data_IF_146922236540
#
_entry.id   IF_146922236540
#
_cell.length_a   1.000
_cell.length_b   1.000
_cell.length_c   1.000
_cell.angle_alpha   90.00
_cell.angle_beta   90.00
_cell.angle_gamma   90.00
#
_symmetry.space_group_name_H-M   'P 1'
#
loop_
_entity.id
_entity.type
_entity.pdbx_description
1 polymer ?
#
# COMPACT_ATOMS: atom_id res chain seq x y z
N UNK A 1 0.55 8.68 22.91
CA UNK A 1 0.98 9.33 21.17
C UNK A 1 1.19 8.14 20.35
N UNK A 2 1.66 6.85 20.53
CA UNK A 2 1.86 5.76 19.50
C UNK A 2 0.28 5.52 19.07
N UNK A 3 -0.48 4.92 19.75
CA UNK A 3 -1.92 4.77 19.34
C UNK A 3 -2.55 5.74 18.64
N UNK A 4 -2.33 6.92 18.89
CA UNK A 4 -2.87 8.51 17.65
C UNK A 4 -2.23 8.20 16.37
N UNK A 5 -0.35 7.86 16.17
CA UNK A 5 -0.37 7.79 15.13
C UNK A 5 -0.49 7.20 14.53
N UNK A 6 -0.36 5.51 15.01
CA UNK A 6 -1.18 4.05 14.61
C UNK A 6 -2.71 4.27 14.10
N UNK A 7 -3.71 5.11 14.63
CA UNK A 7 -5.00 5.38 13.66
C UNK A 7 -4.59 6.42 13.11
N UNK A 8 -4.41 7.50 12.59
CA UNK A 8 -4.08 8.61 11.89
C UNK A 8 -3.33 8.04 10.68
N UNK A 9 -2.48 7.31 10.49
CA UNK A 9 -2.09 6.41 9.31
C UNK A 9 -2.85 5.17 8.87
N UNK A 10 -3.85 4.87 9.74
CA UNK A 10 -4.70 3.96 9.28
C UNK A 10 -5.74 4.98 8.64
N UNK A 11 -6.38 6.09 8.87
CA UNK A 11 -7.22 7.24 8.54
C UNK A 11 -6.62 7.21 7.35
N UNK A 12 -5.50 7.65 7.17
CA UNK A 12 -4.89 8.14 6.01
C UNK A 12 -5.41 6.57 4.87
N UNK A 13 -4.24 6.26 4.95
CA UNK A 13 -4.43 4.66 4.07
C UNK A 13 -6.18 4.28 3.55
N UNK A 14 -6.91 4.95 4.55
CA UNK A 14 -8.56 4.59 4.11
C UNK A 14 -8.88 5.57 3.36
N UNK A 15 -8.40 6.86 3.53
CA UNK A 15 -8.72 8.12 2.79
C UNK A 15 -7.91 8.02 1.43
N UNK A 16 -6.43 7.37 1.58
CA UNK A 16 -6.47 7.07 -0.48
C UNK A 16 -6.57 6.00 -0.75
N UNK A 17 -7.09 5.37 0.20
CA UNK A 17 -8.47 4.15 -1.03
C UNK A 17 -9.76 5.08 -1.13
N UNK A 18 -10.22 5.31 -0.46
CA UNK A 18 -11.49 5.81 -0.73
C UNK A 18 -11.42 7.36 -1.84
N UNK A 19 -10.11 7.57 -2.54
CA UNK A 19 -10.52 8.59 -3.03
C UNK A 19 -9.68 7.71 -4.67
N UNK A 20 -9.23 6.71 -4.66
CA UNK A 20 -9.16 5.82 -5.85
C UNK A 20 -10.63 5.27 -6.04
N UNK A 21 -11.16 4.52 -4.67
CA UNK A 21 -12.25 3.53 -5.26
C UNK A 21 -14.00 4.40 -5.46
N UNK A 22 -13.73 5.69 -4.66
CA UNK A 22 -14.87 6.60 -4.67
C UNK A 22 -14.72 7.74 -5.54
N UNK A 23 -15.77 7.64 -6.67
CA UNK A 23 -15.19 8.40 -7.39
C UNK A 23 -15.78 10.28 -7.13
N UNK A 24 -14.95 10.76 -6.77
CA UNK A 24 -15.96 12.56 -7.11
C UNK A 24 -15.77 12.68 -8.51
N UNK A 25 -16.63 13.69 -8.89
CA UNK A 25 -17.10 13.27 -10.42
C UNK A 25 -16.02 14.16 -11.40
N UNK A 26 -14.62 13.79 -10.92
CA UNK A 26 -13.90 14.39 -12.18
C UNK A 26 -13.87 13.27 -13.47
N UNK A 27 -14.21 13.61 -14.18
CA UNK A 27 -14.92 13.31 -15.60
C UNK A 27 -13.30 13.16 -16.30
N UNK A 28 -12.77 12.09 -16.05
CA UNK A 28 -11.45 11.48 -16.79
C UNK A 28 -11.77 11.34 -17.90
N UNK A 29 -10.80 12.65 -18.75
CA UNK A 29 -10.95 12.59 -20.15
C UNK A 29 -9.87 11.48 -20.43
N UNK A 30 -10.02 10.24 -20.91
CA UNK A 30 -8.63 9.43 -21.61
C UNK A 30 -7.73 9.08 -21.21
N UNK A 31 -6.93 8.52 -20.72
CA UNK A 31 -5.57 7.97 -19.85
C UNK A 31 -4.43 9.28 -20.37
N UNK A 32 -4.79 10.22 -19.26
CA UNK A 32 -3.67 11.25 -19.02
C UNK A 32 -2.90 11.06 -18.28
N UNK A 33 -1.96 11.50 -19.07
CA UNK A 33 -0.80 11.58 -18.04
C UNK A 33 -0.85 11.88 -16.45
N UNK A 34 -1.32 12.86 -16.41
CA UNK A 34 -1.98 12.84 -14.89
C UNK A 34 -2.64 12.10 -14.16
N UNK A 35 -3.53 11.10 -14.44
CA UNK A 35 -3.83 9.52 -14.35
C UNK A 35 -3.39 8.74 -13.88
N UNK A 36 -1.98 8.48 -14.71
CA UNK A 36 -0.57 7.91 -14.33
C UNK A 36 0.32 8.30 -13.00
N UNK A 37 0.15 9.60 -12.85
CA UNK A 37 0.95 10.32 -11.92
C UNK A 37 -0.15 10.05 -10.20
N UNK A 38 -1.19 10.28 -11.13
CA UNK A 38 -2.21 10.08 -9.72
C UNK A 38 -2.22 8.33 -9.19
N UNK A 39 -1.56 7.40 -9.82
CA UNK A 39 -1.87 6.35 -9.41
C UNK A 39 -0.65 5.69 -8.64
N UNK A 40 0.27 6.48 -9.38
CA UNK A 40 1.53 6.37 -8.83
C UNK A 40 1.71 6.72 -7.46
N UNK A 41 1.58 8.04 -7.12
CA UNK A 41 1.41 8.96 -5.70
C UNK A 41 0.45 7.86 -5.30
N UNK A 42 -0.58 7.37 -5.56
CA UNK A 42 -1.47 6.22 -4.12
C UNK A 42 -0.69 5.42 -4.36
N UNK A 43 -0.03 4.58 -4.82
CA UNK A 43 1.34 3.11 -4.54
C UNK A 43 2.09 3.77 -3.36
N UNK A 44 2.69 4.86 -3.48
CA UNK A 44 3.70 5.43 -2.23
C UNK A 44 3.11 5.53 -1.54
N UNK A 45 2.04 6.39 -1.19
CA UNK A 45 1.05 6.87 0.04
C UNK A 45 0.59 5.09 0.27
N UNK A 46 0.20 4.27 -0.13
CA UNK A 46 0.07 2.83 0.48
C UNK A 46 1.07 2.15 0.82
N UNK A 47 2.02 1.87 0.13
CA UNK A 47 3.68 1.55 0.48
C UNK A 47 3.96 2.22 1.57
N UNK A 48 4.30 3.94 1.98
CA UNK A 48 4.70 4.31 2.98
C UNK A 48 3.77 4.00 4.00
N UNK A 49 2.01 4.51 4.23
CA UNK A 49 1.41 4.21 5.38
C UNK A 49 1.55 2.71 5.94
N UNK A 50 1.45 1.43 4.93
CA UNK A 50 2.13 0.00 5.12
C UNK A 50 3.69 -0.60 5.79
N UNK A 51 4.30 0.65 5.20
CA UNK A 51 5.76 0.34 6.02
C UNK A 51 5.59 0.87 6.97
N UNK A 52 4.91 2.30 7.70
CA UNK A 52 4.80 2.96 8.61
C UNK A 52 4.12 1.87 9.76
N UNK A 53 2.53 1.26 9.83
CA UNK A 53 1.94 0.03 10.25
C UNK A 53 3.00 -1.00 11.01
N UNK A 54 4.14 -1.79 9.80
CA UNK A 54 4.55 -2.48 9.92
C UNK A 54 5.64 -2.12 11.35
N UNK A 55 6.71 -0.61 11.35
CA UNK A 55 7.38 -0.41 12.14
C UNK A 55 6.78 0.05 13.32
N UNK A 56 5.68 0.84 13.31
CA UNK A 56 4.74 0.88 14.34
C UNK A 56 4.68 0.29 15.60
N UNK A 57 4.26 -0.98 14.83
CA UNK A 57 4.01 -2.33 15.56
C UNK A 57 5.14 -3.26 16.00
N UNK A 58 6.25 -3.38 15.45
CA UNK A 58 7.36 -3.55 15.71
C UNK A 58 8.39 -2.69 16.97
N UNK A 59 8.00 -1.40 16.67
CA UNK A 59 8.65 -0.64 17.89
C UNK A 59 7.52 -0.86 18.99
N UNK A 60 6.18 -1.04 19.03
CA UNK A 60 5.77 -1.47 20.23
C UNK A 60 6.31 -2.83 20.89
N UNK A 61 7.11 -3.96 20.23
CA UNK A 61 7.55 -4.79 20.23
C UNK A 61 6.73 -6.37 20.00
N UNK A 62 6.26 -6.21 18.82
CA UNK A 62 5.47 -7.23 18.16
C UNK A 62 6.58 -7.24 17.14
N UNK A 63 6.89 -8.76 17.60
CA UNK A 63 7.69 -9.36 16.48
C UNK A 63 6.97 -9.40 15.06
N UNK A 64 6.98 -8.79 13.78
CA UNK A 64 6.22 -8.86 13.03
C UNK A 64 6.99 -9.01 11.86
N UNK A 65 8.24 -8.57 11.44
CA UNK A 65 9.58 -8.74 10.48
C UNK A 65 10.45 -9.65 10.90
N UNK A 66 10.81 -10.82 9.97
CA UNK A 66 12.04 -11.63 10.48
C UNK A 66 12.89 -11.24 9.39
N UNK A 67 13.86 -10.66 9.05
CA UNK A 67 15.04 -10.52 8.42
C UNK A 67 16.12 -12.13 8.62
N UNK A 68 15.96 -12.18 7.43
CA UNK A 68 16.80 -13.56 7.52
C UNK A 68 18.45 -13.41 7.15
N UNK A 69 18.69 -12.13 6.78
CA UNK A 69 20.21 -11.31 6.58
C UNK A 69 20.77 -10.87 7.87
N UNK A 70 20.19 -10.46 8.82
CA UNK A 70 20.76 -9.44 10.10
C UNK A 70 20.53 -10.25 11.70
N UNK A 71 21.73 -10.76 12.36
CA UNK A 71 21.42 -11.24 13.68
C UNK A 71 21.55 -10.17 14.46
N UNK A 72 21.45 -8.80 14.09
CA UNK A 72 21.92 -8.18 15.28
C UNK A 72 20.40 -7.42 15.65
N UNK A 73 20.49 -5.96 17.04
CA UNK A 73 19.52 -5.60 16.82
C UNK A 73 19.83 -4.43 16.04
N UNK A 74 18.55 -4.44 14.90
CA UNK A 74 18.51 -3.01 14.28
C UNK A 74 18.66 -1.76 15.19
N UNK A 75 19.03 -0.72 14.44
CA UNK A 75 18.75 0.27 14.68
C UNK A 75 17.53 0.88 14.30
N UNK A 76 16.71 2.37 14.62
CA UNK A 76 15.70 2.68 13.88
C UNK A 76 15.21 2.91 12.56
N UNK A 77 16.44 3.05 12.07
CA UNK A 77 16.79 3.75 10.52
C UNK A 77 16.89 2.39 10.03
N UNK A 78 17.53 1.27 10.15
CA UNK A 78 17.18 -0.04 9.82
C UNK A 78 15.84 -0.60 9.94
N UNK A 79 15.10 -0.81 10.74
CA UNK A 79 13.60 -1.05 11.24
C UNK A 79 12.62 -0.48 10.29
N UNK A 80 12.76 0.98 9.99
CA UNK A 80 12.17 1.68 8.94
C UNK A 80 12.43 1.15 7.46
N UNK A 81 13.58 1.51 7.21
CA UNK A 81 14.06 1.04 5.86
C UNK A 81 13.35 -0.77 5.07
N UNK A 82 13.82 -1.39 6.27
CA UNK A 82 13.10 -3.25 6.42
C UNK A 82 11.71 -2.83 6.36
N UNK A 83 10.72 -2.09 7.34
CA UNK A 83 9.33 -2.01 7.25
C UNK A 83 8.55 -1.37 5.76
N UNK A 84 9.44 -0.55 5.25
CA UNK A 84 9.13 0.12 3.63
C UNK A 84 9.43 -0.87 2.58
N UNK A 85 10.23 -1.83 2.49
CA UNK A 85 11.42 -2.48 2.02
C UNK A 85 10.10 -3.78 1.62
N UNK A 86 9.66 -4.01 2.75
CA UNK A 86 8.91 -5.35 2.96
C UNK A 86 7.52 -4.87 2.49
N UNK A 87 7.10 -3.71 2.80
CA UNK A 87 5.74 -2.74 2.38
C UNK A 87 6.20 -3.02 0.77
N UNK A 88 6.79 -2.83 0.11
CA UNK A 88 7.27 -2.23 -1.73
C UNK A 88 7.21 -3.71 -1.96
N UNK A 89 7.92 -4.55 -1.45
CA UNK A 89 7.90 -6.10 -2.24
C UNK A 89 6.88 -7.22 -1.96
N UNK A 90 5.79 -6.54 -1.31
CA UNK A 90 4.27 -7.35 -1.04
C UNK A 90 3.58 -6.27 -1.38
N UNK A 91 3.45 -4.94 -2.32
CA UNK A 91 2.61 -4.03 -3.24
C UNK A 91 2.65 -4.32 -4.38
N UNK A 92 3.86 -4.46 -4.75
CA UNK A 92 4.10 -5.09 -6.04
C UNK A 92 4.55 -6.22 -6.30
N UNK A 93 4.18 -7.09 -5.44
CA UNK A 93 4.30 -8.48 -4.89
C UNK A 93 5.77 -9.29 -5.84
N UNK A 94 6.87 -9.26 -5.47
CA UNK A 94 8.07 -9.43 -5.75
C UNK A 94 8.32 -10.33 -4.98
N UNK A 95 8.16 -10.09 -3.54
CA UNK A 95 8.63 -11.23 -2.42
C UNK A 95 10.18 -11.91 -2.65
N UNK A 96 10.52 -10.95 -2.49
CA UNK A 96 12.19 -11.52 -2.38
C UNK A 96 11.98 -12.98 -1.55
N UNK A 97 11.66 -12.64 -0.25
CA UNK A 97 11.78 -13.90 1.06
C UNK A 97 13.18 -13.80 1.91
N UNK A 98 13.96 -12.50 1.38
CA UNK A 98 14.22 -12.08 2.29
C UNK A 98 13.88 -11.33 3.36
N UNK A 99 12.97 -10.76 3.48
CA UNK A 99 12.32 -9.94 4.41
C UNK A 99 11.20 -10.40 4.66
N UNK A 100 10.27 -11.72 5.85
CA UNK A 100 9.30 -12.16 5.78
C UNK A 100 8.52 -11.71 6.66
N UNK A 101 7.45 -11.57 6.78
CA UNK A 101 6.15 -11.18 7.73
C UNK A 101 5.62 -12.29 8.65
N UNK A 102 5.63 -12.26 10.27
CA UNK A 102 4.98 -12.87 10.95
C UNK A 102 4.42 -12.82 11.93
N UNK A 103 3.88 -13.39 12.50
CA UNK A 103 2.40 -13.23 13.58
C UNK A 103 1.18 -12.37 12.74
N UNK A 104 1.07 -10.91 13.51
CA UNK A 104 0.25 -10.55 12.87
C UNK A 104 0.21 -9.45 11.62
N UNK A 105 1.59 -9.73 11.52
CA UNK A 105 2.21 -9.01 10.01
C UNK A 105 1.29 -9.68 8.59
N UNK A 106 1.52 -11.09 9.16
CA UNK A 106 0.76 -11.94 7.56
C UNK A 106 -0.39 -11.54 7.13
N UNK A 107 -1.02 -11.10 8.30
CA UNK A 107 -2.49 -10.28 8.39
C UNK A 107 -2.32 -9.63 7.62
N UNK A 108 -1.83 -7.99 7.67
CA UNK A 108 -1.39 -6.78 7.10
C UNK A 108 -0.78 -7.23 5.82
N UNK A 109 0.13 -8.03 5.34
CA UNK A 109 0.40 -8.06 4.07
C UNK A 109 -0.38 -8.63 2.98
N UNK A 110 -1.23 -9.75 3.68
CA UNK A 110 -2.10 -10.32 2.72
C UNK A 110 -3.35 -9.35 2.09
N UNK A 111 -3.53 -8.31 3.36
CA UNK A 111 -4.36 -6.92 2.87
C UNK A 111 -3.51 -5.89 1.83
N UNK A 112 -2.65 -5.48 2.40
CA UNK A 112 -1.71 -5.28 1.20
C UNK A 112 -1.31 -5.56 -0.01
N UNK A 113 -1.19 -6.81 -0.55
CA UNK A 113 -1.16 -7.49 -1.41
C UNK A 113 -2.50 -7.55 -2.34
N UNK A 114 -3.53 -7.96 -1.46
CA UNK A 114 -4.77 -7.58 -2.16
C UNK A 114 -5.20 -6.21 -3.20
N UNK A 115 -4.75 -5.05 -2.13
CA UNK A 115 -4.58 -3.95 -2.90
C UNK A 115 -4.07 -3.91 -3.76
N UNK A 116 -2.42 -3.95 -3.45
CA UNK A 116 -1.29 -3.84 -4.93
C UNK A 116 -2.13 -4.95 -6.23
N UNK A 117 -3.29 -6.25 -6.31
CA UNK A 117 -3.42 -6.63 -7.35
C UNK A 117 -5.13 -5.37 -7.46
N UNK A 118 -5.76 -4.93 -6.90
CA UNK A 118 -6.85 -4.62 -7.17
C UNK A 118 -6.36 -2.78 -7.74
N UNK A 119 -5.50 -2.30 -7.35
CA UNK A 119 -5.48 -0.81 -7.18
C UNK A 119 -5.23 -0.72 -9.29
N UNK A 120 -4.34 -1.56 -9.92
CA UNK A 120 -4.58 -1.59 -11.36
C UNK A 120 -5.48 -2.08 -12.38
N UNK A 121 -6.46 -3.08 -11.34
CA UNK A 121 -7.56 -3.39 -12.20
C UNK A 121 -8.44 -2.28 -11.86
N UNK A 122 -8.89 -2.07 -11.23
CA UNK A 122 -9.59 -0.77 -10.81
C UNK A 122 -9.37 0.73 -12.16
N UNK A 123 -8.01 0.83 -11.95
CA UNK A 123 -7.57 1.58 -12.86
C UNK A 123 -8.29 1.49 -14.29
N UNK A 124 -7.78 0.27 -14.82
CA UNK A 124 -7.76 -0.32 -16.55
C UNK A 124 -9.32 -0.49 -16.28
N UNK A 125 -10.23 -0.79 -15.67
CA UNK A 125 -11.46 -0.95 -15.61
C UNK A 125 -12.31 0.31 -15.64
N UNK A 126 -11.68 1.80 -15.35
CA UNK A 126 -12.58 3.32 -15.65
C UNK A 126 -11.54 3.52 -16.76
N UNK A 127 -10.45 2.97 -16.79
CA UNK A 127 -10.13 3.72 -18.38
C UNK A 127 -10.41 3.48 -19.78
N UNK A 128 -10.90 1.77 -19.74
CA UNK A 128 -11.29 1.22 -20.60
C UNK A 128 -12.86 0.88 -20.05
N UNK A 129 -13.72 0.52 -19.44
CA UNK A 129 -14.77 0.19 -19.43
C UNK A 129 -15.78 1.69 -19.42
N UNK A 130 -15.60 2.62 -18.77
CA UNK A 130 -16.50 3.97 -18.65
C UNK A 130 -16.27 4.59 -19.99
N UNK A 131 -15.61 4.18 -21.13
CA UNK A 131 -15.72 4.71 -22.08
C UNK A 131 -16.67 4.08 -22.87
N UNK A 132 -17.57 3.10 -22.80
CA UNK A 132 -18.63 2.91 -23.57
C UNK A 132 -19.82 3.84 -23.64
N UNK A 133 -19.81 4.39 -24.69
CA UNK A 133 -21.44 5.13 -24.99
C UNK A 133 -22.34 4.45 -25.46
N UNK A 134 -23.00 4.30 -24.50
CA UNK A 134 -24.37 3.55 -24.52
C UNK A 134 -24.83 4.52 -26.31
N UNK A 135 -24.81 4.30 -27.16
CA UNK A 135 -25.04 4.65 -28.33
C UNK A 135 -25.30 3.36 -28.98
N UNK A 136 -26.51 2.42 -29.07
CA UNK A 136 -26.96 1.56 -29.76
C UNK A 136 -28.22 1.30 -29.36
N UNK A 137 -29.32 2.43 -30.20
CA UNK A 137 -30.11 1.67 -31.12
C UNK A 137 -31.23 3.58 -31.34
#
# INVERSE_FOLDING_TARGET
MWYIIFFAVIICLLMALRILFIPDRFTFKQVSFENFVFLGCTYAIIMIGFGLLFLLLELKGMTIIIDTTVVQEKEWNEKLTTSLYLSAITLFSVGYGDVVPVGVGRLLVMLEALLGYTIPAAFVVRSFIEHEPLNRK
#
